data_IF_719840707608
#
_entry.id   IF_719840707608
#
_cell.length_a   1.000
_cell.length_b   1.000
_cell.length_c   1.000
_cell.angle_alpha   90.00
_cell.angle_beta   90.00
_cell.angle_gamma   90.00
#
_symmetry.space_group_name_H-M   'P 1'
#
loop_
_entity.id
_entity.type
_entity.pdbx_description
1 polymer ?
#
# COMPACT_ATOMS: atom_id res chain seq x y z
N UNK A 1 -29.24 -6.22 1.49
CA UNK A 1 -27.95 -5.90 1.47
C UNK A 1 -27.03 -6.66 1.78
N UNK A 2 -25.92 -6.84 1.25
CA UNK A 2 -25.17 -8.01 1.56
C UNK A 2 -23.78 -7.48 2.21
N UNK A 3 -24.09 -8.10 3.78
CA UNK A 3 -22.97 -7.12 4.45
C UNK A 3 -21.67 -7.93 4.01
N UNK A 4 -20.72 -6.91 3.65
CA UNK A 4 -18.80 -7.11 3.37
C UNK A 4 -18.77 -7.43 4.52
N UNK A 5 -17.85 -8.33 4.80
CA UNK A 5 -17.11 -8.80 6.13
C UNK A 5 -16.07 -7.89 6.27
N UNK A 6 -16.70 -6.76 7.28
CA UNK A 6 -15.81 -5.91 7.66
C UNK A 6 -14.47 -6.61 8.49
N UNK A 7 -13.31 -7.11 7.51
CA UNK A 7 -12.06 -7.89 7.66
C UNK A 7 -11.65 -6.26 9.49
N UNK A 8 -11.83 -7.39 10.27
CA UNK A 8 -11.52 -6.28 11.48
C UNK A 8 -10.16 -5.62 11.34
N UNK A 9 -10.03 -4.47 11.82
CA UNK A 9 -8.68 -3.71 10.75
C UNK A 9 -7.38 -4.23 11.57
N UNK A 10 -7.08 -4.79 12.49
CA UNK A 10 -5.54 -5.64 12.38
C UNK A 10 -5.49 -7.17 11.86
N UNK A 11 -6.51 -7.54 11.10
CA UNK A 11 -6.39 -8.79 10.16
C UNK A 11 -5.92 -8.50 8.68
N UNK A 12 -4.53 -9.14 8.45
CA UNK A 12 -4.23 -9.25 7.21
C UNK A 12 -4.78 -10.09 5.80
N UNK A 13 -4.82 -9.57 5.34
CA UNK A 13 -5.68 -10.41 4.55
C UNK A 13 -4.85 -10.21 2.39
N UNK A 14 -5.04 -11.00 1.90
CA UNK A 14 -4.87 -11.26 0.28
C UNK A 14 -5.20 -9.63 -0.62
N UNK A 15 -4.81 -8.95 -1.05
CA UNK A 15 -5.70 -7.55 -1.16
C UNK A 15 -6.21 -8.23 -2.43
N UNK A 16 -5.49 -9.27 -3.76
CA UNK A 16 -6.76 -10.09 -4.26
C UNK A 16 -7.99 -10.34 -4.07
N UNK A 17 -8.14 -10.33 -2.79
CA UNK A 17 -9.18 -10.85 -2.26
C UNK A 17 -10.83 -9.78 -2.26
N UNK A 18 -9.69 -8.41 -2.12
CA UNK A 18 -11.01 -7.25 -1.98
C UNK A 18 -11.41 -6.34 -2.60
N UNK A 19 -9.87 -6.31 -4.00
CA UNK A 19 -10.19 -5.63 -5.02
C UNK A 19 -11.08 -5.04 -6.00
N UNK A 20 -12.02 -6.35 -5.94
CA UNK A 20 -13.48 -5.77 -6.30
C UNK A 20 -14.37 -5.35 -5.85
N UNK A 21 -14.10 -5.04 -4.24
CA UNK A 21 -15.13 -4.42 -3.06
C UNK A 21 -14.86 -2.80 -3.25
N UNK A 22 -15.62 -1.92 -2.54
CA UNK A 22 -15.37 -0.71 -1.92
C UNK A 22 -14.57 -0.52 -0.74
N UNK A 23 -13.95 0.36 -0.82
CA UNK A 23 -13.17 0.70 0.53
C UNK A 23 -14.22 0.19 1.78
N UNK A 24 -14.07 0.10 2.61
CA UNK A 24 -15.09 -0.37 3.79
C UNK A 24 -14.87 1.14 4.57
N UNK A 25 -16.39 1.96 4.97
CA UNK A 25 -16.06 2.98 5.74
C UNK A 25 -15.16 3.01 6.90
N UNK A 26 -14.76 4.33 7.18
CA UNK A 26 -14.18 4.46 8.12
C UNK A 26 -12.33 3.97 7.94
N UNK A 27 -12.28 3.60 6.48
CA UNK A 27 -10.62 3.41 6.50
C UNK A 27 -10.41 4.59 5.85
N UNK A 28 -8.94 4.77 5.49
CA UNK A 28 -7.88 5.74 4.78
C UNK A 28 -7.30 5.21 3.89
N UNK A 29 -7.47 3.74 3.31
CA UNK A 29 -6.90 2.81 2.77
C UNK A 29 -6.48 1.19 2.98
N UNK A 30 -5.27 1.22 2.64
CA UNK A 30 -4.89 -0.52 2.79
C UNK A 30 -3.60 -0.48 2.57
N UNK A 31 -2.66 -0.99 3.76
CA UNK A 31 -1.22 -0.42 3.78
C UNK A 31 -1.05 -2.05 3.18
N UNK A 32 -0.13 -1.53 2.25
CA UNK A 32 -0.20 -3.23 1.43
C UNK A 32 1.48 -3.72 1.49
N UNK A 33 1.79 -4.72 1.35
CA UNK A 33 3.16 -5.41 1.52
C UNK A 33 3.00 -6.65 0.57
N UNK A 34 4.01 -6.88 -0.09
CA UNK A 34 5.00 -7.79 -0.55
C UNK A 34 5.60 -9.12 0.04
N UNK A 35 4.38 -10.19 0.09
CA UNK A 35 5.00 -11.11 0.84
C UNK A 35 5.31 -12.07 -0.08
N UNK A 36 6.02 -13.26 -0.53
CA UNK A 36 6.23 -14.74 -1.15
C UNK A 36 5.33 -14.08 -2.30
N UNK A 37 6.02 -12.76 -3.30
CA UNK A 37 5.09 -12.17 -4.60
C UNK A 37 3.78 -12.00 -4.54
N UNK A 38 3.13 -12.16 -3.38
CA UNK A 38 1.81 -11.27 -3.05
C UNK A 38 1.75 -10.71 -2.25
N UNK A 39 0.53 -9.46 -3.04
CA UNK A 39 0.20 -7.96 -2.22
C UNK A 39 -0.52 -8.77 -1.24
N UNK A 40 0.01 -8.33 0.13
CA UNK A 40 -1.21 -8.77 1.34
C UNK A 40 -1.57 -6.91 1.78
N UNK A 41 -2.39 -6.85 2.63
CA UNK A 41 -2.75 -5.82 3.20
C UNK A 41 -3.21 -5.73 4.53
N UNK A 42 -3.35 -4.38 5.07
CA UNK A 42 -4.30 -4.43 6.30
C UNK A 42 -4.81 -3.03 6.08
N UNK A 43 -6.22 -3.10 6.83
CA UNK A 43 -6.76 -1.76 6.16
C UNK A 43 -6.19 -0.50 7.48
N UNK A 44 -6.24 0.49 6.97
CA UNK A 44 -5.82 2.13 7.60
C UNK A 44 -7.20 2.54 7.71
N UNK A 45 -7.22 3.18 9.45
CA UNK A 45 -7.77 3.65 9.83
C UNK A 45 -8.13 5.32 9.03
N UNK A 46 -9.31 6.13 9.09
CA UNK A 46 -9.60 6.66 8.31
C UNK A 46 -8.33 8.25 8.64
N UNK A 47 -8.41 8.12 9.96
CA UNK A 47 -7.33 9.37 10.56
C UNK A 47 -6.01 8.73 11.26
N UNK A 48 -5.23 7.89 10.56
CA UNK A 48 -3.98 7.47 10.52
C UNK A 48 -2.94 8.27 10.13
N UNK A 49 -2.17 8.29 10.88
CA UNK A 49 -1.07 9.52 10.92
C UNK A 49 -0.03 9.43 9.73
N UNK A 50 0.63 10.29 9.42
CA UNK A 50 1.68 9.83 7.66
C UNK A 50 2.25 8.58 7.78
N UNK A 51 2.46 7.77 6.85
CA UNK A 51 3.11 6.32 6.48
C UNK A 51 4.10 6.77 6.80
N UNK A 52 4.79 5.49 7.67
CA UNK A 52 6.13 5.48 7.74
C UNK A 52 7.09 5.06 6.73
N UNK A 53 8.60 5.96 6.03
CA UNK A 53 9.47 5.92 5.21
C UNK A 53 9.55 4.33 4.78
N UNK A 54 8.95 4.25 3.44
CA UNK A 54 9.14 3.12 2.67
C UNK A 54 7.62 2.20 2.54
N UNK A 55 6.82 2.74 3.29
CA UNK A 55 5.40 2.37 3.56
C UNK A 55 4.08 2.38 2.49
N UNK A 56 4.09 2.12 1.68
CA UNK A 56 2.89 1.99 0.47
C UNK A 56 1.43 1.56 1.04
N UNK A 57 0.52 2.59 1.01
CA UNK A 57 -0.83 2.87 1.59
C UNK A 57 -2.26 2.75 -0.46
N UNK A 58 -2.64 1.96 -0.65
CA UNK A 58 -3.37 1.83 -1.65
C UNK A 58 -4.37 2.22 -1.08
N UNK A 59 -5.32 3.10 -1.89
CA UNK A 59 -6.59 3.41 -2.06
C UNK A 59 -7.68 3.70 -2.92
N UNK A 60 -8.83 3.28 -3.14
CA UNK A 60 -9.80 3.04 -4.08
C UNK A 60 -11.14 3.09 -3.92
N UNK A 61 -11.93 3.50 -5.08
CA UNK A 61 -13.29 3.88 -5.06
C UNK A 61 -13.57 2.84 -6.10
N UNK A 62 -14.78 2.58 -6.04
CA UNK A 62 -15.95 2.06 -7.34
C UNK A 62 -16.61 3.03 -7.88
N UNK A 63 -16.73 3.03 -9.03
CA UNK A 63 -17.89 4.11 -9.69
C UNK A 63 -18.51 3.65 -11.03
N UNK A 64 -19.64 3.61 -11.23
CA UNK A 64 -20.28 2.98 -12.87
C UNK A 64 -19.63 1.39 -12.93
N UNK A 65 -18.98 0.38 -11.97
CA UNK A 65 -18.43 -0.89 -11.85
C UNK A 65 -17.03 -0.25 -12.48
N UNK A 66 -16.29 0.59 -12.71
CA UNK A 66 -14.98 0.99 -13.05
C UNK A 66 -14.24 1.19 -11.66
N UNK A 67 -12.78 1.02 -11.49
CA UNK A 67 -12.33 1.24 -9.94
C UNK A 67 -11.35 2.59 -10.36
N UNK A 68 -10.87 3.20 -9.59
CA UNK A 68 -9.57 4.09 -9.08
C UNK A 68 -8.98 3.82 -7.75
N UNK A 69 -7.76 3.62 -8.40
CA UNK A 69 -6.87 3.15 -7.47
C UNK A 69 -5.46 4.48 -7.35
N UNK A 70 -5.30 4.39 -6.10
CA UNK A 70 -4.17 5.25 -6.10
C UNK A 70 -3.53 5.06 -4.94
N UNK A 71 -1.78 5.06 -5.30
CA UNK A 71 -0.80 4.20 -4.57
C UNK A 71 -0.49 5.56 -4.03
N UNK A 72 -0.21 5.45 -2.69
CA UNK A 72 0.72 6.94 -1.67
C UNK A 72 2.25 5.98 -0.70
N UNK A 73 3.35 6.39 -0.80
CA UNK A 73 4.25 5.89 0.20
C UNK A 73 4.42 6.76 0.80
N UNK A 74 5.06 6.87 2.16
CA UNK A 74 5.69 7.19 3.42
C UNK A 74 7.11 7.81 2.53
N UNK A 75 7.27 8.71 3.01
CA UNK A 75 8.48 9.32 2.88
C UNK A 75 8.99 10.34 4.29
N UNK A 76 10.54 10.34 4.64
CA UNK A 76 10.32 10.94 5.75
C UNK A 76 10.06 12.87 6.22
N UNK A 77 9.69 13.46 4.91
CA UNK A 77 8.43 14.98 5.17
C UNK A 77 6.87 14.67 4.49
N UNK A 78 6.89 13.81 4.57
CA UNK A 78 5.10 13.22 4.45
C UNK A 78 5.23 12.13 3.52
N UNK A 79 3.88 11.85 3.02
CA UNK A 79 3.18 11.00 2.07
C UNK A 79 2.82 11.33 0.91
N UNK A 80 3.70 10.80 -0.70
CA UNK A 80 3.43 11.20 -1.37
C UNK A 80 3.18 10.40 -2.75
N UNK A 81 2.47 11.27 -3.63
CA UNK A 81 1.41 9.97 -4.30
C UNK A 81 2.36 9.22 -5.06
N UNK A 82 2.50 7.95 -5.70
CA UNK A 82 3.20 7.00 -6.51
C UNK A 82 2.57 7.29 -8.22
N UNK A 83 1.06 7.61 -7.92
CA UNK A 83 0.42 6.91 -9.20
C UNK A 83 -1.10 6.58 -8.45
N UNK A 84 -1.76 7.14 -9.66
CA UNK A 84 -3.34 7.04 -9.74
C UNK A 84 -3.69 6.59 -11.28
N UNK A 85 -4.64 5.05 -11.30
CA UNK A 85 -4.52 4.43 -12.19
C UNK A 85 -6.52 4.73 -12.31
N UNK A 86 -6.90 5.65 -13.10
CA UNK A 86 -8.03 5.72 -13.38
C UNK A 86 -8.78 4.85 -14.19
N UNK A 87 -10.10 4.02 -13.99
CA UNK A 87 -10.87 3.46 -15.27
C UNK A 87 -10.31 2.24 -14.92
N UNK A 88 -9.84 1.36 -14.40
CA UNK A 88 -9.57 0.50 -14.18
C UNK A 88 -10.74 -0.82 -13.86
N UNK A 89 -10.92 -1.99 -14.64
CA UNK A 89 -11.84 -2.82 -14.41
C UNK A 89 -11.51 -3.90 -12.53
N UNK A 90 -12.48 -4.43 -12.73
CA UNK A 90 -12.12 -4.93 -10.85
C UNK A 90 -11.29 -5.95 -10.57
N UNK A 91 -10.42 -6.46 -11.45
CA UNK A 91 -9.37 -7.12 -10.99
C UNK A 91 -7.77 -6.54 -11.79
N UNK A 92 -7.86 -5.20 -10.94
CA UNK A 92 -7.12 -4.04 -10.88
C UNK A 92 -5.59 -4.62 -10.60
N UNK A 93 -5.78 -5.53 -9.31
CA UNK A 93 -4.25 -5.98 -8.74
C UNK A 93 -3.12 -6.07 -9.65
N UNK A 94 -3.41 -6.97 -10.84
CA UNK A 94 -2.24 -7.41 -11.83
C UNK A 94 -1.87 -6.65 -12.18
N UNK A 95 -2.28 -5.01 -12.65
CA UNK A 95 -1.94 -3.35 -13.13
C UNK A 95 -1.10 -2.56 -12.06
N UNK A 96 -1.64 -2.74 -11.03
CA UNK A 96 -0.99 -1.89 -10.04
C UNK A 96 -0.07 -2.65 -9.01
N UNK A 97 -0.09 -4.17 -9.32
CA UNK A 97 1.18 -4.86 -8.34
C UNK A 97 2.36 -4.52 -8.57
N UNK A 98 2.64 -4.83 -9.68
CA UNK A 98 4.17 -4.47 -10.58
C UNK A 98 4.57 -2.80 -9.90
N UNK A 99 4.11 -1.98 -10.16
CA UNK A 99 4.60 -0.59 -9.16
C UNK A 99 5.05 -0.77 -8.01
N UNK A 100 4.01 -1.24 -7.27
CA UNK A 100 3.80 -1.47 -5.73
C UNK A 100 5.42 -1.99 -5.43
N UNK A 101 5.09 -3.32 -6.07
CA UNK A 101 6.67 -4.07 -5.99
C UNK A 101 7.77 -3.63 -6.33
N UNK A 102 8.21 -3.07 -7.22
CA UNK A 102 8.96 -2.08 -7.48
C UNK A 102 9.12 -1.06 -7.03
N UNK A 103 8.23 -0.17 -5.98
CA UNK A 103 8.67 0.92 -5.32
C UNK A 103 8.80 0.48 -3.94
N UNK A 104 8.08 -0.93 -3.33
CA UNK A 104 8.69 -1.40 -2.19
C UNK A 104 10.38 -1.82 -2.24
N UNK A 105 11.00 -2.62 -3.40
CA UNK A 105 12.00 -2.80 -3.67
C UNK A 105 13.10 -1.84 -3.65
N UNK A 106 12.61 -0.77 -4.39
CA UNK A 106 13.40 0.43 -4.28
C UNK A 106 13.54 0.67 -2.83
N UNK A 107 12.63 1.15 -2.04
CA UNK A 107 12.59 1.53 -0.62
C UNK A 107 13.61 0.44 0.26
N UNK A 108 13.23 -1.15 0.10
CA UNK A 108 13.79 -1.57 0.70
C UNK A 108 15.70 -1.73 0.36
N UNK A 109 16.06 -1.43 -0.97
CA UNK A 109 16.75 -1.67 -1.34
C UNK A 109 17.68 0.10 -0.47
N UNK A 110 17.14 1.03 -0.82
CA UNK A 110 17.27 2.74 0.11
C UNK A 110 17.91 2.15 0.96
N UNK A 111 16.52 1.46 1.89
CA UNK A 111 16.89 1.30 3.44
C UNK A 111 18.35 0.55 3.58
N UNK A 112 18.57 -0.63 2.79
CA UNK A 112 19.80 -1.67 3.51
C UNK A 112 20.84 -0.63 3.42
N UNK A 113 21.02 0.48 1.76
CA UNK A 113 21.67 1.11 1.65
C UNK A 113 22.13 2.29 2.82
N UNK A 114 21.71 2.28 3.30
CA UNK A 114 21.44 3.60 4.69
C UNK A 114 21.84 2.57 5.66
N UNK A 115 21.47 1.70 6.55
CA UNK A 115 21.79 1.17 7.77
C UNK A 115 23.45 0.77 6.83
N UNK A 116 23.75 0.22 5.82
CA UNK A 116 25.21 -0.16 5.56
C UNK A 116 25.81 1.02 6.09
N UNK A 117 25.71 2.33 5.45
CA UNK A 117 26.26 3.60 5.52
C UNK A 117 26.42 3.93 6.56
N UNK A 118 25.30 3.95 7.58
CA UNK A 118 25.34 4.46 9.20
C UNK A 118 26.19 3.39 9.50
N UNK A 119 26.53 2.02 9.40
CA UNK A 119 27.36 0.87 10.29
C UNK A 119 29.19 1.27 9.45
N UNK A 120 29.08 1.72 8.62
CA UNK A 120 30.60 2.23 8.02
C UNK A 120 30.92 3.27 9.01
N UNK A 121 30.13 4.39 8.87
CA UNK A 121 30.39 5.84 9.23
C UNK A 121 31.05 5.59 11.28
N UNK A 122 30.29 4.42 11.74
CA UNK A 122 30.17 4.24 12.94
C UNK A 122 31.27 3.61 13.24
N UNK A 123 31.77 2.64 12.23
CA UNK A 123 33.10 2.03 12.18
C UNK A 123 34.29 2.77 12.09
N UNK A 124 34.52 3.93 11.77
CA UNK A 124 35.28 5.18 11.71
C UNK A 124 36.13 5.45 13.13
N UNK A 125 36.98 5.47 13.53
CA UNK A 125 37.59 5.91 14.96
C UNK A 125 37.89 7.46 14.77
#
# INVERSE_FOLDING_TARGET
MPLVPVLAPNRRFALAAVCRDPMPPGSGGALVRAVAGRLNAVWLPLDHEPLPPGLIALTWTIHGGEVRVSARMGFPTGDELLGTWPCLGLDWTDIVAPTVREAQGLAEALAATRAMLEAVLDSCP
#
